data_IF_739227124410
#
_entry.id   IF_739227124410
#
_cell.length_a   1.000
_cell.length_b   1.000
_cell.length_c   1.000
_cell.angle_alpha   90.00
_cell.angle_beta   90.00
_cell.angle_gamma   90.00
#
_symmetry.space_group_name_H-M   'P 1'
#
loop_
_entity.id
_entity.type
_entity.pdbx_description
1 polymer ?
#
# COMPACT_ATOMS: atom_id res chain seq x y z
N UNK A 1 14.40 -15.32 8.81
CA UNK A 1 13.44 -13.92 8.92
C UNK A 1 12.99 -13.88 7.20
N UNK A 2 11.92 -12.68 7.37
CA UNK A 2 11.14 -13.12 6.32
C UNK A 2 11.33 -12.20 5.37
N UNK A 3 12.14 -11.96 4.14
CA UNK A 3 12.73 -11.31 3.39
C UNK A 3 12.59 -11.85 1.90
N UNK A 4 11.13 -12.73 1.70
CA UNK A 4 11.47 -13.68 0.44
C UNK A 4 12.12 -14.40 -0.15
N UNK A 5 13.06 -14.47 0.93
CA UNK A 5 14.09 -15.84 0.39
C UNK A 5 14.45 -17.13 1.00
N UNK A 6 14.14 -18.22 0.43
CA UNK A 6 14.26 -19.28 1.23
C UNK A 6 16.16 -19.39 1.93
N UNK A 7 16.26 -19.17 2.85
CA UNK A 7 17.22 -19.56 3.20
C UNK A 7 17.65 -20.69 3.83
N UNK A 8 16.09 -21.05 4.88
CA UNK A 8 16.17 -22.22 5.48
C UNK A 8 15.67 -23.39 4.45
N UNK A 9 16.38 -25.00 4.61
CA UNK A 9 16.31 -26.16 3.74
C UNK A 9 14.90 -26.39 3.60
N UNK A 10 14.18 -25.89 4.50
CA UNK A 10 12.86 -26.48 4.46
C UNK A 10 11.91 -25.18 4.12
N UNK A 11 12.23 -23.93 4.14
CA UNK A 11 11.35 -22.25 4.28
C UNK A 11 10.86 -22.51 5.72
N UNK A 12 11.15 -22.29 6.59
CA UNK A 12 10.39 -22.24 8.21
C UNK A 12 10.97 -21.04 8.46
N UNK A 13 12.02 -20.18 7.99
CA UNK A 13 12.25 -19.09 7.33
C UNK A 13 11.43 -17.95 6.97
N UNK A 14 10.73 -18.45 6.01
CA UNK A 14 9.28 -17.67 5.53
C UNK A 14 8.23 -18.01 5.98
N UNK A 15 7.32 -19.12 6.30
CA UNK A 15 6.63 -19.78 7.02
C UNK A 15 6.48 -19.09 8.70
N UNK A 16 5.26 -18.95 8.43
CA UNK A 16 4.83 -17.98 10.05
C UNK A 16 5.37 -16.86 10.51
N UNK A 17 5.63 -16.27 9.14
CA UNK A 17 6.06 -14.44 9.71
C UNK A 17 4.39 -13.62 9.40
N UNK A 18 4.97 -12.80 10.79
CA UNK A 18 3.47 -12.14 10.92
C UNK A 18 3.51 -11.13 9.58
N UNK A 19 2.10 -11.41 9.35
CA UNK A 19 1.63 -10.55 8.14
C UNK A 19 1.04 -9.29 8.36
N UNK A 20 1.86 -8.14 8.03
CA UNK A 20 1.84 -6.72 7.87
C UNK A 20 0.32 -6.72 7.15
N UNK A 21 -0.08 -6.92 6.29
CA UNK A 21 -0.99 -6.95 5.26
C UNK A 21 -1.23 -8.39 4.64
N UNK A 22 -2.79 -8.92 4.20
CA UNK A 22 -3.17 -9.75 3.49
C UNK A 22 -3.93 -8.86 2.07
N UNK A 23 -3.47 -9.39 1.39
CA UNK A 23 -4.04 -9.44 -0.32
C UNK A 23 -5.32 -10.64 -0.25
N UNK A 24 -6.00 -9.95 -0.54
CA UNK A 24 -7.37 -10.63 -1.36
C UNK A 24 -6.95 -11.78 -1.76
N UNK A 25 -6.26 -12.43 -2.86
CA UNK A 25 -5.89 -13.52 -3.30
C UNK A 25 -5.32 -14.69 -2.00
N UNK A 26 -5.14 -13.79 -0.54
CA UNK A 26 -4.22 -14.63 0.47
C UNK A 26 -2.85 -14.04 0.58
N UNK A 27 -2.28 -13.84 -0.72
CA UNK A 27 -0.90 -13.63 -0.82
C UNK A 27 -0.81 -12.86 0.56
N UNK A 28 0.80 -12.35 1.00
CA UNK A 28 0.89 -11.69 2.42
C UNK A 28 2.14 -11.09 2.23
N UNK A 29 1.94 -10.05 2.45
CA UNK A 29 3.31 -8.64 2.53
C UNK A 29 3.52 -8.77 4.34
N UNK A 30 4.81 -9.16 4.18
CA UNK A 30 5.44 -9.45 5.38
C UNK A 30 5.88 -7.96 6.05
N UNK A 31 5.94 -6.98 4.94
CA UNK A 31 6.96 -5.94 5.44
C UNK A 31 5.81 -4.74 5.43
N UNK A 32 6.06 -4.03 6.79
CA UNK A 32 5.26 -2.68 6.64
C UNK A 32 5.23 -1.76 5.63
N UNK A 33 6.63 -1.66 5.11
CA UNK A 33 6.74 -0.94 4.27
C UNK A 33 6.43 -1.24 2.84
N UNK A 34 5.86 -2.14 2.07
CA UNK A 34 5.28 -2.90 0.78
C UNK A 34 3.36 -2.04 0.99
N UNK A 35 3.36 -1.40 2.50
CA UNK A 35 1.81 -0.89 2.52
C UNK A 35 1.98 0.54 2.24
N UNK A 36 1.11 1.44 1.08
CA UNK A 36 1.32 2.83 0.54
C UNK A 36 2.77 3.16 0.23
N UNK A 37 3.56 2.48 -0.36
CA UNK A 37 4.75 2.43 -0.95
C UNK A 37 5.08 3.05 -2.45
N UNK A 38 3.85 3.01 -3.33
CA UNK A 38 3.43 3.29 -4.78
C UNK A 38 4.07 2.59 -5.61
N UNK A 39 4.20 1.15 -4.93
CA UNK A 39 4.60 0.10 -5.67
C UNK A 39 2.77 -1.18 -5.48
N UNK A 40 2.64 -1.67 -6.65
CA UNK A 40 2.05 -2.99 -6.42
C UNK A 40 2.03 -3.94 -6.07
N UNK A 41 2.67 -4.48 -4.93
CA UNK A 41 2.60 -5.56 -4.29
C UNK A 41 1.76 -6.03 -4.05
N UNK A 42 0.39 -6.20 -3.88
CA UNK A 42 -0.66 -7.12 -4.02
C UNK A 42 -0.97 -7.23 -5.33
N UNK A 43 -1.76 -8.45 -5.63
CA UNK A 43 -2.34 -8.49 -7.18
C UNK A 43 -3.65 -7.52 -7.59
N UNK A 44 -4.18 -7.00 -6.74
CA UNK A 44 -5.14 -6.31 -6.61
C UNK A 44 -5.02 -4.33 -6.67
N UNK A 45 -3.69 -4.02 -6.16
CA UNK A 45 -2.75 -2.86 -5.78
C UNK A 45 -3.65 -2.67 -4.61
N UNK A 46 -4.13 -3.59 -3.84
CA UNK A 46 -5.13 -3.24 -2.81
C UNK A 46 -3.81 -2.95 -1.33
N UNK A 47 -2.81 -3.17 -1.10
CA UNK A 47 -1.42 -2.53 -0.25
C UNK A 47 -1.19 -1.13 -0.69
N UNK A 48 -2.05 -0.57 -1.73
CA UNK A 48 -2.12 0.46 -2.75
C UNK A 48 -3.51 1.30 -2.68
N UNK A 49 -4.30 0.84 -1.82
CA UNK A 49 -5.77 0.94 -1.37
C UNK A 49 -5.82 1.48 -0.09
N UNK A 50 -7.09 2.37 -0.21
CA UNK A 50 -6.87 3.33 1.31
C UNK A 50 -5.52 3.97 2.19
N UNK A 51 -4.75 4.18 1.39
CA UNK A 51 -4.08 4.73 2.27
C UNK A 51 -4.21 5.93 2.71
N UNK A 52 -3.58 6.13 4.10
CA UNK A 52 -3.77 7.30 4.62
C UNK A 52 -3.07 8.53 4.05
N UNK A 53 -3.68 9.19 3.35
CA UNK A 53 -2.50 10.49 2.90
C UNK A 53 -2.23 10.96 3.98
N UNK A 54 -0.38 11.71 3.61
CA UNK A 54 0.03 11.89 4.90
C UNK A 54 -0.45 13.38 5.95
N UNK A 55 -0.31 13.94 6.64
CA UNK A 55 -0.54 15.39 7.36
C UNK A 55 -0.94 16.40 6.41
N UNK A 56 -0.53 16.47 5.28
CA UNK A 56 0.07 17.31 4.10
C UNK A 56 -0.60 17.10 2.80
N UNK A 57 -1.37 16.33 3.09
CA UNK A 57 -2.46 15.71 1.64
C UNK A 57 -3.61 15.31 2.18
N UNK A 58 -4.50 15.38 0.98
CA UNK A 58 -5.69 15.21 1.08
C UNK A 58 -6.62 13.99 -0.10
N UNK A 59 -7.20 12.82 0.53
CA UNK A 59 -7.72 11.94 -0.45
C UNK A 59 -9.08 12.30 -1.54
N UNK A 60 -8.49 12.45 -2.89
CA UNK A 60 -9.73 12.58 -3.82
C UNK A 60 -10.84 11.80 -3.24
N UNK A 61 -11.97 12.03 -3.50
CA UNK A 61 -13.19 11.11 -2.98
C UNK A 61 -13.45 9.96 -4.34
N UNK A 62 -13.07 10.16 -5.54
CA UNK A 62 -13.01 9.61 -6.76
C UNK A 62 -12.67 8.93 -6.84
N UNK A 63 -11.17 8.67 -6.41
CA UNK A 63 -10.01 7.97 -7.15
C UNK A 63 -9.53 7.54 -5.72
N UNK A 64 -9.84 6.22 -5.43
CA UNK A 64 -9.09 5.00 -4.77
C UNK A 64 -7.93 5.67 -4.64
N UNK A 65 -6.98 6.37 -4.26
CA UNK A 65 -5.73 6.59 -3.55
C UNK A 65 -5.00 7.67 -4.35
N UNK A 66 -5.79 8.58 -4.85
CA UNK A 66 -4.82 10.08 -5.25
C UNK A 66 -4.99 10.83 -3.92
N UNK A 67 -3.77 11.02 -3.36
CA UNK A 67 -3.15 12.15 -2.90
C UNK A 67 -3.20 13.37 -3.21
N UNK A 68 -3.58 14.84 -2.92
CA UNK A 68 -3.71 15.80 -3.30
C UNK A 68 -2.37 16.71 -2.41
N UNK A 69 -2.07 17.06 -2.51
CA UNK A 69 -1.32 18.08 -1.48
C UNK A 69 -2.66 19.24 -0.96
N UNK A 70 -2.36 19.62 0.44
CA UNK A 70 -3.58 20.46 0.83
C UNK A 70 -3.55 21.97 0.32
N UNK A 71 -2.57 22.48 -0.40
CA UNK A 71 -2.06 23.51 -0.96
C UNK A 71 -3.17 23.73 -2.60
N UNK A 72 -3.17 22.39 -2.89
CA UNK A 72 -4.05 22.25 -3.89
C UNK A 72 -5.52 22.02 -3.80
N UNK A 73 -5.95 21.83 -2.69
CA UNK A 73 -7.37 21.53 -2.09
C UNK A 73 -7.72 23.27 -1.97
N UNK A 74 -9.18 22.90 -3.02
CA UNK A 74 -9.83 24.25 -3.03
C UNK A 74 -9.14 25.78 -4.45
N UNK A 75 -7.43 25.17 -4.98
CA UNK A 75 -6.78 26.21 -5.70
C UNK A 75 -7.80 26.46 -6.78
N UNK A 76 -9.35 26.00 -7.00
CA UNK A 76 -9.79 26.58 -8.63
C UNK A 76 -9.26 25.86 -9.55
N UNK A 77 -8.24 24.70 -9.36
CA UNK A 77 -7.73 23.79 -10.32
C UNK A 77 -8.49 22.17 -9.92
N UNK A 78 -8.96 21.43 -11.13
CA UNK A 78 -9.52 20.26 -10.98
C UNK A 78 -7.84 19.38 -10.73
N UNK A 79 -7.84 19.54 -9.63
CA UNK A 79 -6.43 18.21 -9.22
C UNK A 79 -6.99 17.02 -9.12
N UNK A 80 -7.71 16.70 -8.89
CA UNK A 80 -8.58 15.08 -8.57
C UNK A 80 -9.24 15.39 -10.11
N UNK A 81 -9.10 14.42 -10.81
CA UNK A 81 -10.08 13.82 -11.84
C UNK A 81 -11.31 13.54 -11.04
N UNK A 82 -12.61 14.32 -11.56
CA UNK A 82 -13.44 14.29 -11.59
C UNK A 82 -14.32 12.92 -12.60
#
# INVERSE_FOLDING_TARGET
KCDGFKQCPNGEDEQNCPCAFQCADGSCLVQSYQICNGWVDCPGGEDELNCPCSTTQFPCETLNNTCVPWELRCNCFPDCPD
#
